data_IF_650626649473
#
_entry.id   IF_650626649473
#
_cell.length_a   1.000
_cell.length_b   1.000
_cell.length_c   1.000
_cell.angle_alpha   90.00
_cell.angle_beta   90.00
_cell.angle_gamma   90.00
#
_symmetry.space_group_name_H-M   'P 1'
#
loop_
_entity.id
_entity.type
_entity.pdbx_description
1 polymer ?
#
# COMPACT_ATOMS: atom_id res chain seq x y z
N UNK A 1 24.41 5.80 15.57
CA UNK A 1 24.24 5.17 14.43
C UNK A 1 23.53 5.93 13.59
N UNK A 2 23.87 6.40 12.30
CA UNK A 2 23.62 7.31 11.04
C UNK A 2 22.15 6.87 10.42
N UNK A 3 20.61 7.34 10.64
CA UNK A 3 19.65 6.39 10.41
C UNK A 3 19.92 5.80 8.82
N UNK A 4 20.89 6.77 7.95
CA UNK A 4 20.91 6.76 6.30
C UNK A 4 21.42 5.25 6.82
N UNK A 5 22.39 4.50 7.54
CA UNK A 5 22.67 3.37 7.38
C UNK A 5 21.91 2.18 7.83
N UNK A 6 20.77 2.50 8.44
CA UNK A 6 19.96 1.29 8.68
C UNK A 6 18.88 1.14 7.55
N UNK A 7 18.24 2.45 6.74
CA UNK A 7 17.69 3.09 6.23
C UNK A 7 18.28 1.91 4.53
N UNK A 8 19.52 2.15 4.58
CA UNK A 8 19.94 1.46 3.45
C UNK A 8 20.56 0.15 3.25
N UNK A 9 21.00 -0.72 4.80
CA UNK A 9 20.74 -2.15 5.05
C UNK A 9 19.67 -3.04 4.89
N UNK A 10 18.20 -1.82 5.16
CA UNK A 10 16.76 -2.02 5.38
C UNK A 10 16.43 -2.32 3.70
N UNK A 11 17.16 -1.77 2.76
CA UNK A 11 17.15 -2.24 1.68
C UNK A 11 15.59 -1.44 1.10
N UNK A 12 15.41 -0.40 1.51
CA UNK A 12 13.94 0.34 0.77
C UNK A 12 14.39 1.00 -0.05
N UNK A 13 13.81 1.26 -1.37
CA UNK A 13 14.02 1.45 -2.39
C UNK A 13 13.70 3.15 -2.42
N UNK A 14 14.14 4.27 -2.76
CA UNK A 14 13.84 5.22 -2.78
C UNK A 14 12.39 5.76 -4.44
N UNK A 15 11.66 5.95 -3.88
CA UNK A 15 10.56 6.45 -5.16
C UNK A 15 10.01 7.49 -4.87
N UNK A 16 9.92 8.36 -6.37
CA UNK A 16 9.20 9.58 -6.57
C UNK A 16 7.78 9.66 -6.02
N UNK A 17 7.51 10.41 -4.78
CA UNK A 17 5.93 10.50 -4.09
C UNK A 17 5.04 10.71 -5.29
N UNK A 18 5.55 11.58 -5.73
CA UNK A 18 4.09 12.44 -6.92
C UNK A 18 3.85 11.23 -7.82
N UNK A 19 4.80 9.97 -8.18
CA UNK A 19 4.58 9.20 -9.06
C UNK A 19 3.91 8.31 -8.35
N UNK A 20 4.14 7.86 -7.31
CA UNK A 20 3.01 7.11 -6.47
C UNK A 20 1.74 7.20 -6.57
N UNK A 21 1.15 8.98 -5.96
CA UNK A 21 0.17 9.29 -6.04
C UNK A 21 -0.22 9.35 -7.25
N UNK A 22 0.02 9.41 -8.40
CA UNK A 22 -0.26 9.80 -9.87
C UNK A 22 -0.74 8.34 -10.46
N UNK A 23 0.30 7.15 -10.07
CA UNK A 23 -0.29 5.64 -10.13
C UNK A 23 -1.48 5.01 -9.30
N UNK A 24 -1.71 5.40 -8.10
CA UNK A 24 -2.41 5.40 -7.05
C UNK A 24 -3.93 5.65 -7.90
N UNK A 25 -4.07 6.65 -8.17
CA UNK A 25 -5.23 7.13 -8.62
C UNK A 25 -5.80 6.53 -10.30
N UNK A 26 -4.54 6.58 -11.07
CA UNK A 26 -4.61 6.40 -12.78
C UNK A 26 -4.90 4.48 -12.79
N UNK A 27 -4.67 4.14 -11.62
CA UNK A 27 -4.93 2.68 -11.58
C UNK A 27 -6.01 1.55 -10.84
N UNK A 28 -6.53 3.26 -9.88
CA UNK A 28 -7.34 2.59 -8.90
C UNK A 28 -7.46 1.98 -7.65
N UNK A 29 -6.04 2.34 -7.76
CA UNK A 29 -5.69 1.46 -5.97
C UNK A 29 -5.01 0.23 -6.66
N UNK A 30 -4.96 -0.29 -7.66
CA UNK A 30 -4.12 -1.15 -7.84
C UNK A 30 -2.41 -1.35 -7.53
N UNK A 31 -2.01 -0.17 -7.63
CA UNK A 31 -0.93 -0.15 -7.66
C UNK A 31 -0.69 0.69 -6.44
N UNK A 32 -1.21 0.32 -5.26
CA UNK A 32 -1.09 0.51 -3.59
C UNK A 32 -0.71 -0.91 -3.07
N UNK A 33 -1.83 -1.69 -3.86
CA UNK A 33 -1.36 -3.69 -3.81
C UNK A 33 0.02 -3.83 -4.09
N UNK A 34 0.16 -3.48 -5.09
CA UNK A 34 1.74 -3.40 -6.22
C UNK A 34 3.04 -2.57 -4.53
N UNK A 35 2.61 -1.73 -4.40
CA UNK A 35 3.67 -1.03 -3.38
C UNK A 35 4.01 -1.44 -2.08
N UNK A 36 2.72 -2.23 -1.68
CA UNK A 36 2.98 -3.06 -0.16
C UNK A 36 3.89 -4.69 -0.90
N UNK A 37 3.83 -5.39 -1.69
CA UNK A 37 4.30 -6.39 -2.36
C UNK A 37 5.47 -6.06 -2.82
N UNK A 38 5.60 -5.05 -3.56
CA UNK A 38 7.23 -5.34 -3.96
C UNK A 38 8.44 -4.72 -2.64
N UNK A 39 7.77 -4.17 -1.83
CA UNK A 39 8.50 -3.97 -0.41
C UNK A 39 8.45 -5.14 0.75
N UNK A 40 7.63 -5.62 0.51
CA UNK A 40 7.71 -7.20 1.32
C UNK A 40 9.07 -7.20 1.73
N UNK A 41 10.08 -7.87 0.99
CA UNK A 41 11.52 -8.03 1.68
C UNK A 41 12.07 -7.16 2.39
N UNK A 42 11.86 -5.47 2.64
CA UNK A 42 12.26 -4.45 3.30
C UNK A 42 11.81 -4.66 4.35
N UNK A 43 10.42 -4.63 4.62
CA UNK A 43 9.86 -5.13 5.61
C UNK A 43 10.15 -6.53 6.53
N UNK A 44 10.70 -7.09 6.01
CA UNK A 44 11.04 -8.44 6.32
C UNK A 44 12.30 -8.64 7.17
N UNK A 45 12.95 -7.95 6.58
CA UNK A 45 14.28 -7.46 7.43
C UNK A 45 14.50 -6.45 8.44
N UNK A 46 13.13 -5.86 8.29
CA UNK A 46 13.16 -4.79 9.95
C UNK A 46 12.48 -5.74 10.95
N UNK A 47 11.97 -6.44 10.69
CA UNK A 47 11.43 -7.13 12.00
C UNK A 47 10.92 -8.74 11.73
N UNK A 48 11.43 -9.94 12.44
CA UNK A 48 11.16 -11.10 11.85
C UNK A 48 10.00 -11.94 11.47
N UNK A 49 9.05 -10.70 12.45
CA UNK A 49 7.83 -10.98 12.29
C UNK A 49 6.92 -10.54 11.50
N UNK A 50 6.27 -11.39 10.75
CA UNK A 50 5.29 -10.66 9.98
C UNK A 50 4.25 -10.18 10.47
N UNK A 51 3.74 -9.09 10.05
CA UNK A 51 2.72 -8.22 10.82
C UNK A 51 1.86 -7.91 9.45
N UNK A 52 2.41 -7.62 8.22
CA UNK A 52 1.42 -7.20 7.22
C UNK A 52 1.02 -8.52 6.72
N UNK A 53 -0.30 -8.47 6.38
CA UNK A 53 -1.05 -10.05 5.84
C UNK A 53 -0.95 -9.54 3.83
N UNK A 54 0.30 -9.84 3.80
CA UNK A 54 0.93 -9.91 2.32
C UNK A 54 -0.51 -10.72 1.34
N UNK A 55 -0.89 -12.14 2.05
CA UNK A 55 -1.51 -12.74 0.95
C UNK A 55 -3.18 -12.01 0.66
N UNK A 56 -3.49 -11.25 1.59
CA UNK A 56 -4.80 -10.47 1.53
C UNK A 56 -4.16 -9.32 0.37
N UNK A 57 -3.03 -9.31 0.48
CA UNK A 57 -2.58 -7.89 -0.78
C UNK A 57 -2.74 -8.68 -1.54
N UNK A 58 -2.00 -9.78 -1.91
CA UNK A 58 -2.67 -10.27 -3.53
C UNK A 58 -3.62 -10.36 -3.66
N UNK A 59 -4.60 -11.26 -2.72
CA UNK A 59 -5.67 -10.68 -3.32
C UNK A 59 -6.43 -10.12 -3.86
N UNK A 60 -6.11 -8.96 -2.77
CA UNK A 60 -7.20 -7.52 -3.43
C UNK A 60 -6.54 -6.97 -4.87
N UNK A 61 -4.75 -7.31 -5.00
CA UNK A 61 -3.99 -6.96 -5.98
C UNK A 61 -4.71 -7.72 -7.49
N UNK A 62 -5.55 -8.81 -6.95
CA UNK A 62 -5.85 -9.54 -8.14
C UNK A 62 -7.17 -8.81 -8.62
N UNK A 63 -8.00 -8.91 -7.50
CA UNK A 63 -9.52 -8.62 -7.46
C UNK A 63 -9.34 -6.98 -8.23
N UNK A 64 -8.62 -5.90 -7.54
CA UNK A 64 -8.57 -4.38 -8.10
C UNK A 64 -7.96 -4.70 -9.95
N UNK A 65 -7.16 -5.60 -10.22
CA UNK A 65 -7.07 -5.62 -11.20
C UNK A 65 -8.10 -6.25 -12.08
N UNK A 66 -8.95 -7.30 -11.86
CA UNK A 66 -10.13 -7.48 -12.48
C UNK A 66 -11.28 -6.38 -12.25
N UNK A 67 -11.32 -5.62 -11.37
CA UNK A 67 -12.31 -4.50 -11.25
C UNK A 67 -11.96 -3.14 -12.00
N UNK A 68 -10.46 -3.17 -12.37
CA UNK A 68 -10.33 -2.20 -13.05
C UNK A 68 -10.29 -2.59 -14.93
N UNK A 69 -10.38 -3.74 -15.14
CA UNK A 69 -10.56 -4.68 -16.33
C UNK A 69 -12.22 -4.67 -16.68
N UNK A 70 -13.22 -4.92 -15.60
CA UNK A 70 -14.56 -5.03 -15.85
C UNK A 70 -15.01 -3.44 -16.35
N UNK A 71 -14.40 -2.27 -14.81
CA UNK A 71 -15.09 -1.08 -15.57
C UNK A 71 -14.60 -0.44 -16.53
N UNK A 72 -14.00 -0.92 -17.60
CA UNK A 72 -13.26 -0.60 -19.41
C UNK A 72 -14.41 -0.98 -20.11
N UNK A 73 -14.41 -2.68 -19.44
CA UNK A 73 -14.87 -3.60 -20.97
C UNK A 73 -16.04 -4.00 -20.51
N UNK A 74 -16.63 -4.34 -19.32
CA UNK A 74 -17.69 -4.89 -18.72
C UNK A 74 -19.11 -4.50 -19.58
N UNK A 75 -19.13 -3.56 -20.11
CA UNK A 75 -20.88 -3.22 -20.11
C UNK A 75 -21.01 -4.26 -21.94
N UNK A 76 -19.74 -4.55 -22.72
CA UNK A 76 -19.17 -5.30 -23.68
C UNK A 76 -19.88 -6.65 -23.62
N UNK A 77 -19.28 -7.08 -21.97
CA UNK A 77 -19.78 -8.57 -21.90
C UNK A 77 -20.84 -8.96 -20.65
N UNK A 78 -21.09 -8.03 -19.97
CA UNK A 78 -22.37 -8.11 -18.73
C UNK A 78 -23.17 -7.30 -19.10
N UNK A 79 -24.59 -7.41 -18.78
CA UNK A 79 -25.67 -7.29 -19.11
C UNK A 79 -25.90 -6.05 -17.85
N UNK A 80 -26.70 -5.05 -17.91
CA UNK A 80 -27.18 -4.28 -16.42
C UNK A 80 -27.08 -4.37 -15.15
N UNK A 81 -27.79 -5.35 -14.90
CA UNK A 81 -27.96 -6.63 -13.79
C UNK A 81 -27.30 -6.93 -13.33
N UNK A 82 -26.14 -7.83 -14.26
CA UNK A 82 -24.47 -8.50 -13.99
C UNK A 82 -23.84 -7.32 -13.69
N UNK A 83 -23.41 -6.59 -13.85
CA UNK A 83 -23.02 -4.89 -13.86
C UNK A 83 -23.05 -4.26 -12.41
N UNK A 84 -24.38 -4.31 -11.87
CA UNK A 84 -24.88 -3.63 -10.39
C UNK A 84 -24.43 -4.90 -9.82
N UNK A 85 -24.24 -6.17 -9.61
CA UNK A 85 -24.10 -7.16 -8.68
C UNK A 85 -22.95 -7.16 -8.71
N UNK A 86 -21.72 -6.79 -9.86
CA UNK A 86 -20.60 -6.77 -9.49
C UNK A 86 -19.82 -5.32 -8.87
N UNK A 87 -20.56 -4.40 -9.09
CA UNK A 87 -20.74 -3.58 -8.22
C UNK A 87 -20.74 -3.90 -6.79
N UNK A 88 -21.82 -4.01 -6.42
CA UNK A 88 -22.11 -4.19 -5.07
C UNK A 88 -21.03 -4.98 -4.07
N UNK A 89 -20.62 -6.05 -5.29
CA UNK A 89 -19.06 -6.58 -4.81
C UNK A 89 -17.86 -5.91 -4.40
N UNK A 90 -17.97 -5.15 -5.12
CA UNK A 90 -16.71 -4.00 -5.22
C UNK A 90 -16.86 -3.12 -4.30
N UNK A 91 -17.69 -2.58 -3.75
CA UNK A 91 -18.41 -1.77 -2.98
C UNK A 91 -17.62 -2.34 -1.50
N UNK A 92 -18.31 -3.72 -1.48
CA UNK A 92 -18.10 -4.33 -0.16
C UNK A 92 -16.76 -4.58 0.11
N UNK A 93 -15.94 -5.36 -0.93
CA UNK A 93 -14.19 -5.70 -0.99
C UNK A 93 -13.54 -4.37 -0.61
N UNK A 94 -14.09 -3.09 -1.27
CA UNK A 94 -13.20 -2.37 -1.31
C UNK A 94 -13.37 -1.47 0.23
N UNK A 95 -14.23 -1.80 0.98
CA UNK A 95 -14.21 -1.51 2.20
C UNK A 95 -13.34 -2.27 3.51
N UNK A 96 -12.97 -3.48 2.67
CA UNK A 96 -11.90 -4.72 3.16
C UNK A 96 -10.65 -3.89 3.13
N UNK A 97 -10.20 -3.93 1.25
CA UNK A 97 -9.19 -3.31 1.47
C UNK A 97 -8.50 -2.01 1.88
N UNK A 98 -9.62 -0.98 2.35
CA UNK A 98 -9.54 0.08 3.25
C UNK A 98 -8.92 -0.44 4.50
N UNK A 99 -9.49 -1.21 4.98
CA UNK A 99 -9.16 -1.55 6.41
C UNK A 99 -7.95 -2.15 6.18
N UNK A 100 -7.68 -3.32 5.69
CA UNK A 100 -6.49 -3.96 5.16
C UNK A 100 -5.08 -2.41 5.08
N UNK A 101 -5.33 -1.91 4.05
CA UNK A 101 -4.57 -0.51 3.98
C UNK A 101 -4.29 0.52 5.31
N UNK A 102 -5.11 0.43 5.82
CA UNK A 102 -4.98 1.18 7.24
C UNK A 102 -4.28 0.75 8.62
N UNK A 103 -4.45 -0.84 8.57
CA UNK A 103 -3.87 -1.75 9.09
C UNK A 103 -2.24 -1.93 8.83
N UNK A 104 -2.17 -2.02 7.57
CA UNK A 104 -1.09 -2.34 7.10
C UNK A 104 -0.02 -0.55 7.16
N UNK A 105 -0.99 -0.09 6.61
CA UNK A 105 -0.18 1.01 6.68
C UNK A 105 0.70 1.45 8.70
N UNK A 106 -0.34 1.28 9.41
CA UNK A 106 0.19 1.61 10.91
C UNK A 106 1.00 0.48 11.10
N UNK A 107 0.98 -0.63 10.52
CA UNK A 107 2.15 -1.61 10.95
C UNK A 107 3.44 -1.32 10.63
N UNK A 108 3.50 -0.84 8.92
CA UNK A 108 4.59 -0.73 8.68
C UNK A 108 5.30 0.38 9.48
N UNK A 109 4.28 1.67 10.20
CA UNK A 109 4.77 2.63 10.75
C UNK A 109 5.55 1.91 12.27
N UNK A 110 4.54 0.91 12.85
CA UNK A 110 5.67 0.78 14.14
C UNK A 110 6.52 -0.04 13.78
N UNK A 111 6.44 -0.95 12.40
CA UNK A 111 8.14 -1.44 12.13
C UNK A 111 9.09 -0.57 12.00
N UNK A 112 9.32 0.77 11.33
CA UNK A 112 10.10 1.43 11.40
C UNK A 112 10.64 1.97 12.65
N UNK A 113 9.38 2.63 13.36
CA UNK A 113 9.76 3.27 14.31
C UNK A 113 10.69 2.20 15.65
N UNK A 114 10.18 1.20 15.77
CA UNK A 114 10.66 0.15 16.71
C UNK A 114 11.87 -0.17 16.30
N UNK A 115 12.18 -0.23 14.51
CA UNK A 115 13.67 -0.75 14.38
C UNK A 115 14.52 0.53 14.22
N UNK A 116 13.74 2.19 14.26
CA UNK A 116 14.83 3.11 14.52
C UNK A 116 14.67 3.49 16.15
N UNK A 117 13.92 3.15 17.08
CA UNK A 117 13.71 3.66 18.36
C UNK A 117 13.34 4.79 18.16
N UNK A 118 12.67 5.42 17.14
CA UNK A 118 12.20 6.81 17.13
C UNK A 118 10.69 6.94 16.67
N UNK A 119 9.86 7.88 17.87
CA UNK A 119 9.09 8.20 16.90
C UNK A 119 9.07 9.30 15.72
N UNK A 120 9.12 8.63 14.56
CA UNK A 120 9.21 9.70 13.27
C UNK A 120 8.22 9.58 12.49
N UNK A 121 6.79 9.31 12.62
CA UNK A 121 5.73 9.47 11.80
C UNK A 121 4.69 9.83 12.57
N UNK A 122 3.54 10.91 12.26
CA UNK A 122 2.67 11.29 12.56
C UNK A 122 1.64 10.36 12.05
N UNK A 123 0.91 9.82 13.30
CA UNK A 123 -0.60 9.10 13.24
C UNK A 123 -1.92 9.64 12.38
N UNK A 124 -2.03 11.32 12.05
CA UNK A 124 -3.32 11.74 11.94
C UNK A 124 -2.49 11.64 9.75
N UNK A 125 -1.39 12.02 9.81
CA UNK A 125 -0.85 12.18 8.35
C UNK A 125 -0.87 10.92 7.79
N UNK A 126 -0.81 9.83 8.64
CA UNK A 126 -0.76 8.23 7.77
C UNK A 126 -2.30 7.68 7.77
N UNK A 127 -3.50 8.45 8.41
CA UNK A 127 -4.64 8.24 7.75
C UNK A 127 -4.98 9.12 6.74
N UNK A 128 -4.20 10.67 6.49
CA UNK A 128 -5.20 11.37 5.27
C UNK A 128 -3.96 10.70 4.14
N UNK A 129 -2.86 11.09 4.33
CA UNK A 129 -1.79 10.76 3.24
C UNK A 129 -1.02 9.06 2.93
N UNK A 130 -1.56 7.89 4.19
CA UNK A 130 -1.40 6.08 4.09
C UNK A 130 -0.15 6.42 3.13
N UNK A 131 -0.13 5.17 2.28
CA UNK A 131 1.28 4.62 1.49
C UNK A 131 2.10 6.12 1.42
N UNK A 132 1.37 7.12 0.87
CA UNK A 132 2.66 8.59 -0.01
C UNK A 132 3.06 9.51 0.91
N UNK A 133 2.83 9.31 2.79
CA UNK A 133 3.06 10.12 3.54
C UNK A 133 4.36 8.97 4.26
N UNK A 134 4.38 7.48 4.13
CA UNK A 134 5.21 6.51 4.49
C UNK A 134 6.15 6.57 3.20
N UNK A 135 5.95 6.75 2.06
CA UNK A 135 7.18 6.70 1.00
C UNK A 135 7.81 7.97 1.25
N UNK A 136 6.95 9.20 1.63
CA UNK A 136 7.95 10.35 1.67
C UNK A 136 9.00 10.38 2.61
N UNK A 137 8.14 10.19 4.09
CA UNK A 137 9.24 9.93 5.05
C UNK A 137 10.57 8.66 5.04
N UNK A 138 10.66 7.68 4.49
CA UNK A 138 11.19 6.96 3.84
C UNK A 138 12.02 7.41 3.08
N UNK A 139 11.73 8.08 1.69
CA UNK A 139 12.79 8.49 0.97
C UNK A 139 13.86 9.53 2.04
N UNK A 140 12.80 10.81 2.51
CA UNK A 140 13.80 11.44 3.49
C UNK A 140 14.41 10.61 4.62
N UNK A 141 14.15 10.03 5.00
CA UNK A 141 14.91 9.01 6.19
C UNK A 141 16.39 8.53 5.13
N UNK A 142 16.18 8.11 3.93
CA UNK A 142 17.44 7.49 2.94
C UNK A 142 18.53 8.88 2.46
N UNK A 143 18.02 10.42 2.81
CA UNK A 143 18.76 11.46 2.67
C UNK A 143 19.31 12.16 3.45
N UNK A 144 19.65 11.94 4.42
CA UNK A 144 20.50 12.49 5.82
C UNK A 144 21.53 11.50 6.31
#
# INVERSE_FOLDING_TARGET
MNNEVLMRESGFKKTNVIFIVLMSFITFGVYICYWFLSRKDSFTKLQAKDWIPYKWWIFFLVFTTISFLYSFMGSLVFTDYGLAILDSYDVIITFYFLGCLYYSVFRAREMIENHLNESIFKPWLLVIFHIWYLQYKLNKLGEK
#
